data_IF_475663406855
#
_entry.id   IF_475663406855
#
_cell.length_a   1.000
_cell.length_b   1.000
_cell.length_c   1.000
_cell.angle_alpha   90.00
_cell.angle_beta   90.00
_cell.angle_gamma   90.00
#
_symmetry.space_group_name_H-M   'P 1'
#
loop_
_entity.id
_entity.type
_entity.pdbx_description
1 polymer ?
#
# COMPACT_ATOMS: atom_id res chain seq x y z
N UNK A 1 -17.15 11.38 5.77
CA UNK A 1 -16.49 10.40 6.22
C UNK A 1 -14.99 10.80 5.98
N UNK A 2 -13.80 10.25 6.42
CA UNK A 2 -12.53 10.60 5.96
C UNK A 2 -11.55 9.15 5.34
N UNK A 3 -12.42 7.94 5.09
CA UNK A 3 -12.04 6.75 5.26
C UNK A 3 -11.40 6.56 3.43
N UNK A 4 -10.45 6.24 2.99
CA UNK A 4 -10.49 5.80 1.65
C UNK A 4 -9.98 4.10 1.59
N UNK A 5 -10.78 3.76 0.48
CA UNK A 5 -10.47 2.15 0.21
C UNK A 5 -9.41 1.47 -0.58
N UNK A 6 -8.47 0.78 -0.43
CA UNK A 6 -7.74 0.18 -0.97
C UNK A 6 -7.95 -0.93 -1.39
N UNK A 7 -8.37 -1.29 -2.91
CA UNK A 7 -8.85 -2.50 -3.55
C UNK A 7 -7.48 -3.16 -4.32
N UNK A 8 -6.89 -4.03 -4.67
CA UNK A 8 -6.11 -4.90 -5.25
C UNK A 8 -6.37 -6.18 -6.06
N UNK A 9 -6.54 -5.73 -6.96
CA UNK A 9 -7.13 -7.15 -8.17
C UNK A 9 -5.73 -6.95 -9.48
N UNK A 10 -5.37 -7.77 -9.82
CA UNK A 10 -4.14 -8.12 -11.06
C UNK A 10 -5.02 -8.21 -12.02
N UNK A 11 -6.59 -8.55 -12.37
CA UNK A 11 -7.00 -8.95 -12.90
C UNK A 11 -8.48 -7.37 -13.41
N UNK A 12 -8.26 -7.20 -11.92
CA UNK A 12 -9.47 -5.50 -11.81
C UNK A 12 -11.01 -6.65 -12.25
N UNK A 13 -11.49 -7.77 -11.99
CA UNK A 13 -12.69 -8.49 -12.17
C UNK A 13 -12.93 -9.30 -11.60
N UNK A 14 -12.59 -9.22 -9.98
CA UNK A 14 -12.25 -10.43 -9.25
C UNK A 14 -14.04 -10.31 -8.77
N UNK A 15 -14.97 -11.37 -8.52
CA UNK A 15 -16.61 -11.24 -8.49
C UNK A 15 -16.13 -11.05 -7.20
N UNK A 16 -15.17 -11.22 -6.27
CA UNK A 16 -15.70 -10.99 -5.07
C UNK A 16 -15.88 -9.71 -4.14
N UNK A 17 -14.70 -9.12 -5.29
CA UNK A 17 -15.15 -7.10 -5.06
C UNK A 17 -16.08 -6.55 -5.37
N UNK A 18 -16.73 -7.19 -6.81
CA UNK A 18 -18.15 -5.93 -6.91
C UNK A 18 -18.80 -5.95 -5.99
N UNK A 19 -19.61 -6.55 -5.38
CA UNK A 19 -20.26 -5.92 -4.00
C UNK A 19 -19.89 -4.94 -3.38
N UNK A 20 -19.02 -5.12 -2.96
CA UNK A 20 -18.03 -4.27 -2.25
C UNK A 20 -17.22 -2.71 -2.59
N UNK A 21 -17.06 -2.89 -4.28
CA UNK A 21 -17.16 -1.63 -4.84
C UNK A 21 -18.58 -0.59 -4.64
N UNK A 22 -19.17 -1.80 -5.18
CA UNK A 22 -20.58 -1.46 -4.88
C UNK A 22 -21.17 -0.25 -3.92
N UNK A 23 -20.82 -0.78 -3.14
CA UNK A 23 -21.29 -0.80 -1.58
C UNK A 23 -20.48 0.31 -1.26
N UNK A 24 -19.05 0.52 -1.45
CA UNK A 24 -17.97 2.07 -1.07
C UNK A 24 -18.67 2.88 -2.24
N UNK A 25 -18.88 2.96 -3.32
CA UNK A 25 -19.58 4.11 -4.48
C UNK A 25 -20.84 4.65 -3.73
N UNK A 26 -21.82 3.60 -3.25
CA UNK A 26 -22.52 4.13 -2.96
C UNK A 26 -22.82 5.26 -1.64
N UNK A 27 -21.60 4.48 -0.45
CA UNK A 27 -20.95 5.21 0.56
C UNK A 27 -20.43 6.71 0.49
N UNK A 28 -19.95 6.91 -1.10
CA UNK A 28 -18.97 8.11 -1.17
C UNK A 28 -17.90 7.83 -0.62
N UNK A 29 -17.28 6.94 -0.58
CA UNK A 29 -15.80 6.45 0.22
C UNK A 29 -15.08 6.10 -1.08
N UNK A 30 -14.21 7.08 -1.78
CA UNK A 30 -13.27 7.33 -3.07
C UNK A 30 -12.30 5.84 -2.71
N UNK A 31 -12.07 5.23 -3.72
CA UNK A 31 -11.43 4.14 -3.87
C UNK A 31 -9.83 4.46 -4.87
N UNK A 32 -8.98 3.45 -4.10
CA UNK A 32 -7.46 3.73 -4.78
C UNK A 32 -7.56 2.18 -5.47
N UNK A 33 -7.60 1.92 -6.95
CA UNK A 33 -7.43 0.69 -7.10
C UNK A 33 -6.14 0.75 -7.67
N UNK A 34 -5.58 -0.79 -7.22
CA UNK A 34 -4.50 -1.18 -7.61
C UNK A 34 -4.66 -2.75 -8.38
N UNK A 35 -4.10 -2.47 -9.82
CA UNK A 35 -4.76 -3.20 -10.94
C UNK A 35 -3.43 -3.41 -11.81
N UNK A 36 -3.35 -4.42 -12.52
CA UNK A 36 -3.15 -4.80 -13.84
C UNK A 36 -3.91 -4.43 -14.97
N UNK A 37 -5.11 -4.07 -15.11
CA UNK A 37 -5.59 -3.92 -16.13
C UNK A 37 -6.81 -2.86 -15.88
N UNK A 38 -5.98 -1.54 -16.03
CA UNK A 38 -6.64 0.14 -15.82
C UNK A 38 -8.16 -0.01 -16.46
N UNK A 39 -8.24 -0.82 -17.25
CA UNK A 39 -9.62 -0.40 -18.24
C UNK A 39 -10.48 -1.89 -17.49
N UNK A 40 -10.45 -2.26 -16.46
CA UNK A 40 -10.89 -3.82 -15.86
C UNK A 40 -12.06 -2.69 -15.13
N UNK A 41 -13.15 -3.19 -14.09
CA UNK A 41 -14.51 -2.47 -13.34
C UNK A 41 -13.75 -2.34 -12.30
N UNK A 42 -12.79 -3.05 -12.19
CA UNK A 42 -11.86 -2.40 -10.81
C UNK A 42 -11.50 -0.68 -11.26
N UNK A 43 -10.48 -0.55 -12.63
CA UNK A 43 -10.40 0.70 -12.97
C UNK A 43 -11.58 1.47 -12.67
N UNK A 44 -12.61 1.11 -13.09
CA UNK A 44 -13.60 2.42 -13.78
C UNK A 44 -14.81 2.48 -12.38
N UNK A 45 -14.51 1.74 -11.43
CA UNK A 45 -14.93 2.46 -9.82
C UNK A 45 -14.07 2.67 -9.21
N UNK A 46 -12.92 3.21 -9.54
CA UNK A 46 -11.46 3.45 -8.85
C UNK A 46 -12.11 4.99 -8.75
N UNK A 47 -11.98 5.92 -7.89
CA UNK A 47 -11.26 7.26 -8.13
C UNK A 47 -9.99 7.87 -8.60
N UNK A 48 -9.17 6.25 -8.08
CA UNK A 48 -7.96 6.85 -9.27
C UNK A 48 -7.68 5.35 -9.11
N UNK A 49 -6.91 4.76 -10.60
CA UNK A 49 -6.72 3.80 -10.79
C UNK A 49 -5.00 3.65 -10.92
N UNK A 50 -3.98 2.83 -9.81
CA UNK A 50 -2.59 2.59 -10.51
C UNK A 50 -2.78 1.57 -11.08
N UNK A 51 -1.30 1.71 -12.04
CA UNK A 51 -1.02 0.51 -13.70
C UNK A 51 -0.08 -0.45 -12.48
N UNK A 52 -0.70 -1.53 -11.85
CA UNK A 52 0.39 -2.25 -11.71
C UNK A 52 0.46 -3.70 -12.46
N UNK A 53 0.58 -3.21 -14.03
CA UNK A 53 0.56 -4.49 -15.12
C UNK A 53 2.48 -4.88 -15.29
N UNK A 54 2.11 -6.10 -15.52
CA UNK A 54 3.93 -6.80 -15.72
C UNK A 54 3.08 -7.69 -17.36
N UNK A 55 4.42 -7.86 -17.81
CA UNK A 55 4.53 -8.55 -18.61
C UNK A 55 3.98 -9.91 -18.43
N UNK A 56 4.86 -10.78 -17.65
CA UNK A 56 4.40 -11.93 -17.03
C UNK A 56 4.64 -12.41 -16.18
N UNK A 57 4.27 -13.45 -15.51
CA UNK A 57 4.01 -14.05 -13.91
C UNK A 57 5.91 -14.88 -14.31
N UNK A 58 6.57 -15.20 -12.90
CA UNK A 58 8.16 -15.69 -13.01
C UNK A 58 7.31 -16.90 -13.06
N UNK A 59 6.33 -17.36 -12.56
CA UNK A 59 5.96 -19.08 -12.67
C UNK A 59 6.17 -19.62 -14.43
N UNK A 60 6.79 -21.09 -14.78
CA UNK A 60 6.93 -21.24 -15.92
C UNK A 60 5.50 -21.35 -16.76
N UNK A 61 4.26 -21.03 -15.89
CA UNK A 61 3.18 -21.54 -17.02
C UNK A 61 2.14 -20.49 -16.58
N UNK A 62 2.63 -18.88 -16.05
CA UNK A 62 2.19 -17.56 -15.96
C UNK A 62 0.73 -17.95 -15.25
N UNK A 63 0.62 -18.89 -14.17
CA UNK A 63 -0.74 -19.00 -13.97
C UNK A 63 -0.37 -18.14 -12.49
N UNK A 64 0.60 -18.74 -11.51
CA UNK A 64 0.77 -18.57 -10.61
C UNK A 64 1.37 -16.85 -9.54
N UNK A 65 0.38 -16.14 -8.96
CA UNK A 65 1.14 -14.54 -9.06
C UNK A 65 2.14 -14.33 -7.64
N UNK A 66 3.45 -13.92 -8.90
CA UNK A 66 4.41 -13.50 -8.65
C UNK A 66 5.04 -12.69 -9.12
N UNK A 67 4.96 -11.98 -10.19
CA UNK A 67 5.66 -10.61 -10.78
C UNK A 67 4.73 -9.22 -10.59
N UNK A 68 3.43 -9.52 -10.59
CA UNK A 68 2.21 -8.97 -10.44
C UNK A 68 2.37 -8.67 -8.63
N UNK A 69 1.77 -10.09 -7.69
CA UNK A 69 1.66 -9.48 -6.28
C UNK A 69 3.07 -8.77 -5.93
N UNK A 70 4.34 -8.77 -6.59
CA UNK A 70 5.43 -8.00 -6.67
C UNK A 70 5.62 -7.02 -6.70
N UNK A 71 4.33 -6.01 -7.76
CA UNK A 71 4.59 -4.71 -8.71
C UNK A 71 3.26 -4.60 -7.75
N UNK A 72 2.39 -5.37 -7.29
CA UNK A 72 0.88 -4.31 -6.19
C UNK A 72 1.68 -4.32 -4.69
N UNK A 73 2.37 -4.97 -4.47
CA UNK A 73 3.27 -4.30 -2.90
C UNK A 73 4.23 -3.49 -3.65
N UNK A 74 4.99 -3.23 -4.13
CA UNK A 74 6.10 -2.35 -4.65
C UNK A 74 5.59 -0.75 -5.22
N UNK A 75 4.02 -0.99 -5.19
CA UNK A 75 3.38 0.28 -5.67
C UNK A 75 2.62 0.51 -4.18
N UNK A 76 2.06 -0.35 -3.34
CA UNK A 76 1.63 -0.04 -1.98
C UNK A 76 2.52 0.74 -1.06
N UNK A 77 4.22 0.23 -0.97
CA UNK A 77 5.37 0.89 -0.11
C UNK A 77 5.33 2.52 -0.81
N UNK A 78 5.15 2.75 -2.37
CA UNK A 78 5.79 3.78 -2.94
C UNK A 78 4.21 4.55 -2.59
N UNK A 79 2.81 4.29 -2.37
CA UNK A 79 2.28 4.64 -1.53
C UNK A 79 2.29 5.36 -0.47
N UNK A 80 2.54 4.39 0.51
CA UNK A 80 2.93 4.82 1.91
C UNK A 80 3.86 5.50 2.30
N UNK A 81 4.71 5.63 1.31
CA UNK A 81 6.13 6.33 1.36
C UNK A 81 5.73 7.67 1.29
N UNK A 82 4.74 8.20 -0.22
CA UNK A 82 4.42 9.22 -0.05
C UNK A 82 3.33 10.17 0.56
N UNK A 83 2.75 9.12 1.33
CA UNK A 83 1.49 9.70 2.83
C UNK A 83 2.51 9.80 4.13
N UNK A 84 3.70 9.26 3.75
CA UNK A 84 4.76 9.83 5.40
C UNK A 84 5.35 10.60 5.08
N UNK A 85 5.46 11.40 3.37
CA UNK A 85 5.80 12.61 3.57
C UNK A 85 5.21 14.17 3.59
N UNK A 86 3.52 13.59 3.02
CA UNK A 86 2.88 14.45 2.70
C UNK A 86 2.67 14.81 4.39
N UNK A 87 2.67 13.41 5.26
CA UNK A 87 2.63 13.73 6.81
C UNK A 87 3.38 14.42 7.56
N UNK A 88 4.57 14.75 7.00
CA UNK A 88 5.56 15.13 8.09
C UNK A 88 6.17 13.92 8.81
N UNK A 89 6.44 12.91 8.46
CA UNK A 89 6.45 12.11 9.37
C UNK A 89 8.77 11.86 9.63
N UNK A 90 8.73 11.91 10.73
CA UNK A 90 9.87 12.17 11.28
C UNK A 90 10.13 10.63 11.65
N UNK A 91 12.19 10.95 11.70
CA UNK A 91 12.59 9.29 12.38
C UNK A 91 12.24 9.69 13.71
N UNK A 92 12.01 10.51 14.37
CA UNK A 92 11.54 10.54 16.08
C UNK A 92 10.41 10.38 15.90
N UNK A 93 9.26 10.30 15.32
CA UNK A 93 7.73 9.98 15.31
C UNK A 93 8.05 8.25 14.83
N UNK A 94 8.71 7.77 14.10
CA UNK A 94 9.13 6.29 13.74
C UNK A 94 10.14 6.14 15.33
N UNK A 95 11.23 6.48 15.78
CA UNK A 95 11.50 6.02 17.08
C UNK A 95 10.13 5.54 18.38
N UNK A 96 9.18 6.70 18.59
CA UNK A 96 8.35 6.94 19.26
C UNK A 96 7.41 5.73 19.23
N UNK A 97 6.88 5.24 18.31
CA UNK A 97 6.17 4.41 17.83
C UNK A 97 7.01 2.59 17.73
N UNK A 98 8.11 2.84 17.75
CA UNK A 98 9.09 1.66 17.87
C UNK A 98 10.33 1.78 19.07
N UNK A 99 10.09 2.01 20.03
CA UNK A 99 11.05 2.52 21.53
C UNK A 99 11.95 1.23 21.63
N UNK A 100 11.64 -0.13 21.40
CA UNK A 100 12.35 -1.44 21.64
C UNK A 100 13.19 -2.17 20.60
N UNK A 101 13.18 -1.70 19.12
CA UNK A 101 13.89 -2.09 18.27
C UNK A 101 15.14 -1.28 18.02
N UNK A 102 16.14 -1.89 17.60
CA UNK A 102 17.62 -1.44 17.16
C UNK A 102 17.68 -0.03 16.67
N UNK A 103 17.05 0.01 15.56
CA UNK A 103 16.93 1.23 14.79
C UNK A 103 16.17 2.27 15.75
N UNK A 104 14.89 2.23 16.65
CA UNK A 104 14.64 3.07 17.54
C UNK A 104 15.43 3.40 18.70
N UNK A 105 15.57 2.20 18.91
CA UNK A 105 17.20 2.52 19.87
C UNK A 105 18.18 3.59 19.30
N UNK A 106 18.66 3.71 18.39
CA UNK A 106 20.36 4.06 17.71
C UNK A 106 19.20 5.79 17.42
N UNK A 107 18.27 5.92 17.07
CA UNK A 107 17.60 7.23 17.10
C UNK A 107 16.90 8.22 18.42
N UNK A 108 16.98 7.31 19.20
CA UNK A 108 16.57 7.80 21.15
C UNK A 108 17.76 7.78 21.87
N UNK A 109 18.96 6.83 21.87
CA UNK A 109 19.84 6.77 23.00
C UNK A 109 20.77 7.95 22.79
N UNK A 110 21.08 8.66 23.48
CA UNK A 110 22.28 9.52 23.65
C UNK A 110 23.31 8.65 24.41
N UNK A 111 24.54 9.79 24.61
CA UNK A 111 25.53 9.48 25.10
C UNK A 111 25.36 9.06 26.50
N UNK A 112 24.53 10.69 27.24
CA UNK A 112 24.45 10.26 28.44
C UNK A 112 23.76 9.26 29.15
N UNK A 113 22.76 8.35 28.24
CA UNK A 113 21.92 7.08 28.67
C UNK A 113 22.77 6.12 29.02
N UNK A 114 23.95 6.13 28.13
CA UNK A 114 24.84 5.31 28.21
C UNK A 114 26.22 4.92 29.26
N UNK A 115 26.18 6.15 29.15
CA UNK A 115 28.02 6.43 29.87
C UNK A 115 27.71 6.13 31.43
N UNK A 116 28.89 5.86 31.80
CA UNK A 116 29.19 5.25 33.57
C UNK A 116 29.57 6.67 33.87
N UNK A 117 28.67 6.92 35.04
CA UNK A 117 29.25 8.21 35.78
C UNK A 117 30.08 7.74 36.61
#
# INVERSE_FOLDING_TARGET
RRDVAILVSKSGQTSELAGLMEYLVRLGVPIIGLTGTVASELGRHATVALDCSVDEEACPMDLAPTSSTTAAMAMGDALAVVVLQLKGFRPEDFAALHPGGALGRKLTLRVRDVMVA
#
